data_IF_063035091493
#
_entry.id   IF_063035091493
#
_cell.length_a   1.000
_cell.length_b   1.000
_cell.length_c   1.000
_cell.angle_alpha   90.00
_cell.angle_beta   90.00
_cell.angle_gamma   90.00
#
_symmetry.space_group_name_H-M   'P 1'
#
loop_
_entity.id
_entity.type
_entity.pdbx_description
1 polymer ?
#
# COMPACT_ATOMS: atom_id res chain seq x y z
N UNK A 1 -20.03 5.68 60.51
CA UNK A 1 -19.77 4.75 59.49
C UNK A 1 -20.39 5.35 58.45
N UNK A 2 -19.35 5.31 57.00
CA UNK A 2 -19.23 6.07 55.67
C UNK A 2 -20.38 6.91 55.21
N UNK A 3 -19.93 7.78 55.17
CA UNK A 3 -20.60 8.69 53.83
C UNK A 3 -19.57 8.06 52.46
N UNK A 4 -20.70 8.16 50.72
CA UNK A 4 -20.00 7.94 49.93
C UNK A 4 -20.35 8.59 49.09
N UNK A 5 -19.43 9.50 48.95
CA UNK A 5 -19.62 10.59 47.71
C UNK A 5 -19.65 9.80 46.13
N UNK A 6 -20.01 10.15 45.45
CA UNK A 6 -19.97 9.16 43.98
C UNK A 6 -19.36 10.54 43.18
N UNK A 7 -18.24 9.35 42.53
CA UNK A 7 -17.52 9.56 41.12
C UNK A 7 -17.83 9.16 40.18
N UNK A 8 -18.31 10.10 39.46
CA UNK A 8 -18.87 9.55 37.95
C UNK A 8 -17.32 9.38 37.14
N UNK A 9 -16.68 8.32 36.64
CA UNK A 9 -16.07 8.38 35.42
C UNK A 9 -16.67 8.64 34.43
N UNK A 10 -16.14 9.79 33.73
CA UNK A 10 -16.05 9.99 32.64
C UNK A 10 -15.11 9.08 31.36
N UNK A 11 -15.75 7.89 31.20
CA UNK A 11 -15.06 6.94 30.11
C UNK A 11 -14.67 8.07 29.03
N UNK A 12 -13.46 8.56 28.46
CA UNK A 12 -12.96 9.01 27.06
C UNK A 12 -13.34 8.38 26.24
N UNK A 13 -14.06 8.68 25.03
CA UNK A 13 -14.24 7.37 24.24
C UNK A 13 -12.83 7.33 23.03
N UNK A 14 -12.39 6.35 23.29
CA UNK A 14 -10.84 5.71 21.93
C UNK A 14 -11.04 6.52 20.74
N UNK A 15 -10.36 7.35 20.11
CA UNK A 15 -10.35 7.77 19.01
C UNK A 15 -10.20 5.84 17.87
N UNK A 16 -11.11 6.24 17.43
CA UNK A 16 -11.29 4.72 16.46
C UNK A 16 -9.81 4.97 15.58
N UNK A 17 -9.38 3.59 15.24
CA UNK A 17 -8.33 3.59 14.01
C UNK A 17 -8.84 3.92 13.06
N UNK A 18 -8.04 5.18 11.71
CA UNK A 18 -8.96 5.05 10.74
C UNK A 18 -8.89 3.63 10.12
N UNK A 19 -8.55 2.54 10.12
CA UNK A 19 -8.14 1.93 9.33
C UNK A 19 -10.04 0.17 9.69
N UNK A 20 -10.47 0.95 10.09
CA UNK A 20 -12.07 0.23 10.60
C UNK A 20 -13.21 -0.05 9.57
N UNK A 21 -13.51 -1.20 9.21
CA UNK A 21 -14.47 -1.49 8.28
C UNK A 21 -14.46 -1.22 6.88
N UNK A 22 -14.33 -1.91 5.78
CA UNK A 22 -14.96 -2.18 4.73
C UNK A 22 -15.22 -3.97 4.64
N UNK A 23 -16.19 -4.12 5.23
CA UNK A 23 -16.71 -5.91 5.10
C UNK A 23 -18.19 -5.19 4.76
N UNK A 24 -18.79 -4.80 3.88
CA UNK A 24 -20.29 -4.76 3.92
C UNK A 24 -20.80 -4.69 2.30
N UNK A 25 -21.67 -5.42 2.21
CA UNK A 25 -22.29 -6.15 1.01
C UNK A 25 -23.67 -5.05 0.81
N UNK A 26 -23.01 -3.84 -0.08
CA UNK A 26 -23.73 -3.20 -0.35
C UNK A 26 -23.91 -3.20 -1.59
N UNK A 27 -24.81 -2.97 -2.54
CA UNK A 27 -25.01 -3.04 -3.94
C UNK A 27 -24.96 -1.89 -4.33
N UNK A 28 -23.66 -0.76 -4.41
CA UNK A 28 -23.56 0.28 -4.59
C UNK A 28 -23.77 0.93 -6.12
N UNK A 29 -25.01 1.49 -6.00
CA UNK A 29 -25.14 2.21 -7.49
C UNK A 29 -24.45 3.40 -6.67
N UNK A 30 -22.89 3.52 -7.36
CA UNK A 30 -21.80 4.76 -7.60
C UNK A 30 -20.48 4.43 -7.53
N UNK A 31 -20.11 3.00 -6.82
CA UNK A 31 -18.99 2.57 -7.32
C UNK A 31 -18.69 1.95 -8.85
N UNK A 32 -18.07 2.85 -9.61
CA UNK A 32 -17.16 2.62 -10.96
C UNK A 32 -16.14 1.91 -10.55
N UNK A 33 -15.85 0.55 -10.79
CA UNK A 33 -14.01 -0.01 -10.85
C UNK A 33 -13.96 -0.06 -11.76
N UNK A 34 -12.87 -0.04 -12.79
CA UNK A 34 -11.83 0.03 -13.39
C UNK A 34 -10.94 -0.91 -13.64
N UNK A 35 -10.62 -2.11 -14.23
CA UNK A 35 -9.12 -2.29 -14.19
C UNK A 35 -8.10 -1.93 -15.63
N UNK A 36 -7.28 -1.30 -14.85
CA UNK A 36 -6.22 -0.85 -15.33
C UNK A 36 -5.54 -2.06 -16.47
N UNK A 37 -4.87 -3.01 -15.92
CA UNK A 37 -3.89 -3.91 -16.01
C UNK A 37 -4.31 -4.71 -15.30
N UNK A 38 -3.77 -6.23 -15.77
CA UNK A 38 -3.94 -7.33 -14.44
C UNK A 38 -2.72 -8.25 -15.55
N UNK A 39 -1.91 -9.03 -14.46
CA UNK A 39 -1.02 -10.11 -14.45
C UNK A 39 -1.51 -11.44 -13.58
N UNK A 40 -1.56 -12.67 -14.50
CA UNK A 40 -1.76 -14.09 -13.95
C UNK A 40 -1.03 -14.38 -13.53
N UNK A 41 -1.40 -14.94 -12.22
CA UNK A 41 -0.15 -15.54 -10.77
C UNK A 41 -0.74 -17.06 -10.61
N UNK A 42 0.34 -18.08 -10.55
CA UNK A 42 0.11 -19.33 -10.35
C UNK A 42 -0.43 -19.31 -9.02
N UNK A 43 -1.28 -19.91 -8.52
CA UNK A 43 -2.50 -20.33 -7.19
C UNK A 43 -2.58 -21.78 -6.67
N UNK A 44 -2.72 -21.87 -5.63
CA UNK A 44 -2.61 -23.39 -4.91
C UNK A 44 -4.81 -23.37 -5.45
N UNK A 45 -4.41 -24.67 -6.11
CA UNK A 45 -6.52 -25.02 -6.59
C UNK A 45 -6.74 -23.88 -6.59
N UNK A 46 -6.69 -22.97 -7.33
CA UNK A 46 -7.50 -22.05 -8.25
C UNK A 46 -7.22 -20.95 -9.06
N UNK A 47 -7.40 -19.90 -9.53
CA UNK A 47 -6.85 -18.80 -10.32
C UNK A 47 -6.66 -17.51 -9.70
N UNK A 48 -5.63 -16.97 -9.70
CA UNK A 48 -4.82 -15.66 -9.32
C UNK A 48 -4.43 -14.51 -10.24
N UNK A 49 -4.45 -13.03 -9.96
CA UNK A 49 -3.56 -12.47 -10.64
C UNK A 49 -3.17 -11.10 -9.54
N UNK A 50 -2.61 -10.32 -10.20
CA UNK A 50 -2.70 -9.21 -9.73
C UNK A 50 -2.84 -7.89 -10.33
N UNK A 51 -3.56 -7.47 -9.64
CA UNK A 51 -4.42 -6.53 -10.83
C UNK A 51 -4.25 -4.84 -10.11
N UNK A 52 -4.03 -3.97 -11.32
CA UNK A 52 -4.02 -2.66 -10.73
C UNK A 52 -5.32 -2.02 -11.42
N UNK A 53 -6.00 -1.22 -10.85
CA UNK A 53 -7.49 -0.95 -10.94
C UNK A 53 -7.55 0.36 -10.43
N UNK A 54 -8.81 1.13 -11.09
CA UNK A 54 -9.24 2.24 -10.03
C UNK A 54 -10.76 2.33 -9.31
N UNK A 55 -10.79 2.68 -8.71
CA UNK A 55 -12.46 2.94 -8.34
C UNK A 55 -12.83 4.42 -7.82
N UNK A 56 -14.24 4.98 -8.04
CA UNK A 56 -14.80 5.80 -7.41
C UNK A 56 -15.54 5.41 -6.25
N UNK A 57 -14.95 5.68 -5.02
CA UNK A 57 -15.42 5.73 -4.04
C UNK A 57 -16.13 6.76 -3.10
N UNK A 58 -17.23 7.01 -3.11
CA UNK A 58 -17.68 8.39 -2.67
C UNK A 58 -17.15 9.49 -2.90
N UNK A 59 -17.28 9.64 -3.93
CA UNK A 59 -16.83 10.56 -5.40
C UNK A 59 -15.24 10.95 -5.61
N UNK A 60 -14.08 10.13 -4.95
CA UNK A 60 -12.84 10.13 -4.67
C UNK A 60 -12.57 9.18 -5.87
N UNK A 61 -11.51 9.58 -6.58
CA UNK A 61 -11.15 8.62 -7.18
C UNK A 61 -9.44 7.44 -6.50
N UNK A 62 -9.84 6.43 -6.34
CA UNK A 62 -9.20 5.75 -5.83
C UNK A 62 -8.01 5.06 -6.46
N UNK A 63 -6.52 5.03 -6.27
CA UNK A 63 -5.98 4.13 -7.28
C UNK A 63 -5.34 3.08 -6.50
N UNK A 64 -5.84 1.70 -6.99
CA UNK A 64 -5.45 0.56 -6.43
C UNK A 64 -4.19 -0.32 -7.00
N UNK A 65 -3.83 -1.63 -6.31
CA UNK A 65 -2.73 -2.21 -6.81
C UNK A 65 -3.04 -3.86 -5.72
N UNK A 66 -3.94 -4.44 -6.12
CA UNK A 66 -4.53 -5.69 -5.51
C UNK A 66 -4.00 -7.11 -5.84
N UNK A 67 -3.87 -8.50 -5.10
CA UNK A 67 -4.03 -9.93 -5.66
C UNK A 67 -5.58 -9.93 -5.19
N UNK A 68 -6.24 -10.68 -6.24
CA UNK A 68 -7.29 -11.56 -6.51
C UNK A 68 -7.10 -12.89 -6.45
N UNK A 69 -7.81 -13.53 -5.90
CA UNK A 69 -7.48 -15.11 -5.55
C UNK A 69 -9.00 -15.72 -5.59
N UNK A 70 -9.01 -16.62 -6.38
CA UNK A 70 -10.37 -17.78 -6.27
C UNK A 70 -9.91 -19.06 -5.96
N UNK A 71 -10.07 -19.77 -5.24
CA UNK A 71 -9.46 -20.78 -4.96
C UNK A 71 -10.90 -21.96 -4.53
N UNK A 72 -10.43 -22.96 -4.57
CA UNK A 72 -11.56 -24.07 -4.31
C UNK A 72 -10.71 -24.66 -3.03
N UNK A 73 -12.01 -24.78 -1.79
CA UNK A 73 -12.05 -25.21 -0.61
C UNK A 73 -12.11 -27.01 -0.25
N UNK A 74 -13.26 -26.56 -1.49
CA UNK A 74 -13.95 -28.38 -1.29
C UNK A 74 -14.84 -28.57 -2.27
N UNK A 75 -15.73 -29.68 -3.18
CA UNK A 75 -16.13 -29.60 -3.87
C UNK A 75 -17.35 -28.89 -4.32
N UNK A 76 -17.94 -28.35 -3.23
CA UNK A 76 -19.06 -27.18 -3.63
C UNK A 76 -18.85 -25.58 -2.99
N UNK A 77 -17.03 -25.51 -2.29
CA UNK A 77 -17.16 -24.35 -1.54
C UNK A 77 -15.88 -23.89 -2.10
N UNK A 78 -15.52 -22.52 -2.59
CA UNK A 78 -14.87 -21.36 -3.19
C UNK A 78 -14.51 -20.34 -1.98
N UNK A 79 -13.12 -19.94 -1.95
CA UNK A 79 -12.72 -18.88 -0.99
C UNK A 79 -12.42 -17.98 -2.31
N UNK A 80 -12.53 -17.14 -2.29
CA UNK A 80 -12.19 -15.62 -2.30
C UNK A 80 -11.47 -14.60 -1.90
N UNK A 81 -10.57 -14.82 -1.71
CA UNK A 81 -9.25 -13.93 -0.94
C UNK A 81 -8.54 -13.10 -2.07
N UNK A 82 -9.05 -11.54 -1.29
CA UNK A 82 -8.28 -10.20 -1.78
C UNK A 82 -7.20 -9.66 -0.73
N UNK A 83 -6.21 -9.27 -0.91
CA UNK A 83 -5.42 -8.72 -0.56
C UNK A 83 -4.69 -7.25 -1.32
N UNK A 84 -5.14 -5.89 -0.77
CA UNK A 84 -4.70 -4.71 -2.28
C UNK A 84 -4.43 -3.75 -0.83
N UNK A 85 -3.69 -2.88 -1.69
CA UNK A 85 -3.33 -1.60 -1.10
C UNK A 85 -3.88 -0.43 -2.15
N UNK A 86 -4.79 0.46 -1.64
CA UNK A 86 -5.20 1.47 -2.50
C UNK A 86 -4.84 2.81 -1.84
N UNK A 87 -5.62 4.05 -2.27
CA UNK A 87 -5.00 5.74 -1.93
C UNK A 87 -5.54 6.36 -2.50
N UNK A 88 -6.13 7.28 -2.30
CA UNK A 88 -6.66 8.76 -3.13
C UNK A 88 -4.94 9.13 -4.79
N UNK A 89 -6.10 8.90 -5.80
CA UNK A 89 -5.09 9.01 -7.19
C UNK A 89 -4.07 10.22 -6.75
N UNK A 90 -4.08 10.91 -5.64
CA UNK A 90 -2.84 12.08 -5.85
C UNK A 90 -1.45 11.61 -5.08
N UNK A 91 -1.97 10.82 -4.19
CA UNK A 91 -0.75 10.11 -3.69
C UNK A 91 -0.62 8.53 -3.90
N UNK A 92 -1.18 7.87 -4.41
CA UNK A 92 -0.84 6.68 -4.67
C UNK A 92 0.52 6.25 -5.16
N UNK A 93 1.28 6.75 -6.28
CA UNK A 93 1.99 6.62 -6.70
C UNK A 93 3.50 7.16 -5.86
N UNK A 94 2.92 7.96 -5.09
CA UNK A 94 4.00 8.04 -3.92
C UNK A 94 4.21 6.80 -3.02
N UNK A 95 3.04 6.57 -2.60
CA UNK A 95 2.61 5.67 -0.98
C UNK A 95 2.95 4.21 -2.02
N UNK A 96 2.66 3.99 -2.88
CA UNK A 96 2.20 2.23 -3.39
C UNK A 96 4.14 1.47 -3.27
N UNK A 97 5.58 2.23 -3.34
CA UNK A 97 6.34 1.35 -3.04
C UNK A 97 6.56 1.10 -1.78
N UNK A 98 6.40 2.17 -0.63
CA UNK A 98 5.87 1.62 0.47
C UNK A 98 4.83 0.45 0.80
N UNK A 99 3.52 1.01 0.44
CA UNK A 99 2.66 -0.16 0.61
C UNK A 99 3.18 -1.68 0.04
N UNK A 100 3.58 -1.91 -1.17
CA UNK A 100 4.30 -3.13 -1.90
C UNK A 100 5.36 -3.44 -0.61
N UNK A 101 6.18 -2.99 -0.17
CA UNK A 101 7.10 -3.05 0.73
C UNK A 101 6.56 -4.14 2.34
N UNK A 102 5.52 -3.58 2.78
CA UNK A 102 4.53 -3.54 4.00
C UNK A 102 3.74 -4.79 3.54
N UNK A 103 3.40 -4.84 2.72
CA UNK A 103 2.79 -6.38 1.66
C UNK A 103 3.61 -7.15 1.60
N UNK A 104 4.65 -7.17 1.28
CA UNK A 104 5.65 -8.30 1.05
C UNK A 104 5.97 -9.11 2.59
N UNK A 105 6.20 -8.11 3.41
CA UNK A 105 6.47 -8.28 4.68
C UNK A 105 5.40 -9.11 5.57
N UNK A 106 4.34 -9.41 5.29
CA UNK A 106 2.98 -9.66 5.60
C UNK A 106 2.28 -11.11 5.07
N UNK A 107 3.00 -11.68 3.95
CA UNK A 107 2.72 -12.88 3.79
C UNK A 107 3.04 -14.28 3.91
N UNK A 108 2.46 -15.00 4.75
CA UNK A 108 2.49 -16.42 5.32
C UNK A 108 3.42 -17.64 4.10
N UNK A 109 3.55 -16.82 2.94
CA UNK A 109 4.40 -17.70 2.10
C UNK A 109 5.38 -16.66 1.75
N UNK A 110 6.90 -16.88 2.36
CA UNK A 110 7.73 -15.41 1.93
C UNK A 110 8.33 -15.10 1.07
N UNK A 111 9.48 -16.21 0.56
CA UNK A 111 9.84 -16.07 -0.85
C UNK A 111 9.19 -15.93 -2.19
N UNK A 112 8.59 -17.25 -2.93
CA UNK A 112 7.78 -17.27 -3.61
C UNK A 112 6.98 -16.38 -3.97
N UNK A 113 5.85 -15.94 -3.06
CA UNK A 113 4.84 -14.73 -3.07
C UNK A 113 5.79 -13.60 -3.34
N UNK A 114 6.47 -13.20 -2.83
CA UNK A 114 7.69 -11.66 -2.60
C UNK A 114 7.93 -11.28 -3.96
N UNK A 115 8.39 -12.76 -4.92
CA UNK A 115 9.02 -12.49 -6.09
C UNK A 115 8.03 -12.20 -6.94
N UNK A 116 6.83 -13.09 -7.01
CA UNK A 116 5.75 -12.75 -7.83
C UNK A 116 5.00 -11.28 -7.37
N UNK A 117 5.06 -10.95 -6.39
CA UNK A 117 4.45 -9.68 -6.48
C UNK A 117 5.10 -8.31 -6.90
N UNK A 118 6.85 -8.57 -6.86
CA UNK A 118 7.51 -7.74 -7.68
C UNK A 118 7.75 -8.03 -9.01
N UNK A 119 8.11 -9.20 -9.32
CA UNK A 119 7.99 -9.18 -10.39
C UNK A 119 6.83 -8.79 -11.39
N UNK A 120 5.39 -8.87 -10.75
CA UNK A 120 3.84 -8.36 -11.51
C UNK A 120 3.83 -7.11 -11.50
N UNK A 121 4.20 -6.41 -10.46
CA UNK A 121 4.40 -5.22 -10.12
C UNK A 121 5.39 -4.58 -11.32
N UNK A 122 6.67 -5.07 -11.48
CA UNK A 122 7.51 -4.69 -13.00
C UNK A 122 6.83 -4.29 -14.18
N UNK A 123 6.58 -5.86 -14.20
CA UNK A 123 6.05 -6.64 -15.24
C UNK A 123 4.49 -5.27 -15.95
N UNK A 124 3.71 -4.83 -14.91
CA UNK A 124 2.70 -4.31 -15.38
C UNK A 124 2.95 -2.76 -15.59
N UNK A 125 2.93 -2.14 -17.00
CA UNK A 125 3.74 -0.78 -17.55
C UNK A 125 3.70 0.11 -16.35
N UNK A 126 2.36 0.38 -16.25
CA UNK A 126 2.20 1.67 -14.99
C UNK A 126 3.10 1.48 -13.79
N UNK A 127 2.80 0.47 -13.41
CA UNK A 127 3.15 0.65 -11.69
C UNK A 127 5.18 0.23 -12.12
N UNK A 128 5.36 -0.29 -13.16
CA UNK A 128 6.59 -0.76 -13.27
C UNK A 128 6.96 0.97 -13.60
N UNK A 129 6.55 2.01 -14.37
CA UNK A 129 7.02 2.94 -14.29
C UNK A 129 6.71 4.06 -13.06
N UNK A 130 5.76 4.02 -12.17
CA UNK A 130 5.88 4.12 -10.77
C UNK A 130 7.23 3.99 -9.67
N UNK A 131 7.36 2.53 -9.75
CA UNK A 131 8.17 2.16 -8.81
C UNK A 131 9.86 2.43 -9.46
N UNK A 132 9.96 2.28 -11.06
CA UNK A 132 11.36 2.86 -10.80
C UNK A 132 11.21 4.49 -11.02
N UNK A 133 10.39 5.12 -11.53
CA UNK A 133 10.27 7.10 -11.29
C UNK A 133 10.56 7.09 -9.68
N UNK A 134 10.44 6.25 -8.64
CA UNK A 134 10.35 6.31 -7.13
C UNK A 134 11.87 6.18 -7.48
N UNK A 135 12.30 5.05 -7.44
CA UNK A 135 14.04 4.58 -6.98
C UNK A 135 14.56 5.89 -7.49
N UNK A 136 14.27 6.43 -8.85
CA UNK A 136 14.98 7.01 -9.73
C UNK A 136 15.16 8.35 -8.59
N UNK A 137 13.77 8.91 -7.95
CA UNK A 137 13.59 10.47 -7.55
C UNK A 137 14.36 10.05 -5.85
N UNK A 138 14.48 9.29 -5.27
CA UNK A 138 15.00 8.79 -3.85
C UNK A 138 16.39 8.66 -4.37
N UNK A 139 17.52 8.25 -5.59
CA UNK A 139 18.91 7.90 -5.84
C UNK A 139 18.97 9.54 -6.24
N UNK A 140 18.43 10.22 -6.84
CA UNK A 140 18.53 11.88 -6.86
C UNK A 140 18.65 12.38 -5.92
N UNK A 141 17.79 12.26 -5.04
CA UNK A 141 17.64 13.18 -3.63
C UNK A 141 18.99 12.78 -2.77
N UNK A 142 19.27 11.13 -2.61
CA UNK A 142 20.62 10.60 -2.00
C UNK A 142 21.62 11.41 -2.80
N UNK A 143 22.01 11.83 -3.86
CA UNK A 143 22.84 12.04 -4.37
C UNK A 143 23.36 13.54 -4.10
N UNK A 144 21.88 14.17 -4.17
CA UNK A 144 21.75 15.41 -3.74
C UNK A 144 22.32 15.88 -2.30
N UNK A 145 21.77 15.11 -1.48
CA UNK A 145 22.42 15.14 -0.19
C UNK A 145 23.21 14.96 -0.03
N UNK A 146 24.40 13.79 -0.38
CA UNK A 146 25.79 13.91 -0.80
C UNK A 146 26.47 14.97 -1.52
N UNK A 147 26.07 15.93 -1.97
CA UNK A 147 26.89 16.61 -3.02
C UNK A 147 26.81 18.08 -2.17
N UNK A 148 26.10 18.05 -1.13
CA UNK A 148 25.52 19.16 -0.45
C UNK A 148 26.45 18.92 0.94
N UNK A 149 26.68 17.74 1.20
CA UNK A 149 27.22 17.66 2.51
C UNK A 149 29.01 17.81 1.81
N UNK A 150 29.83 17.24 0.82
CA UNK A 150 30.92 17.26 0.18
C UNK A 150 30.73 19.27 0.38
N UNK A 151 29.77 19.71 -0.34
CA UNK A 151 30.13 21.40 -0.77
C UNK A 151 30.51 22.13 1.04
N UNK A 152 29.59 21.15 2.15
CA UNK A 152 29.44 21.85 3.55
C UNK A 152 31.27 21.73 4.20
N UNK A 153 31.45 20.32 3.98
CA UNK A 153 32.71 20.01 4.43
C UNK A 153 33.99 20.46 3.55
N UNK A 154 33.92 21.32 2.37
CA UNK A 154 34.99 21.82 1.68
C UNK A 154 34.65 22.75 2.36
N UNK A 155 33.56 23.44 2.05
CA UNK A 155 33.97 25.03 2.80
C UNK A 155 33.86 24.98 4.18
N UNK A 156 33.77 24.27 4.84
CA UNK A 156 34.39 24.07 6.65
C UNK A 156 36.05 24.06 6.63
N UNK A 157 36.52 23.64 5.48
CA UNK A 157 37.74 23.09 5.67
C UNK A 157 39.02 24.44 5.02
N UNK A 158 38.05 25.05 4.59
CA UNK A 158 39.12 26.48 4.23
C UNK A 158 39.33 27.41 5.63
N UNK A 159 40.87 28.14 5.85
CA UNK A 159 40.85 28.51 6.93
C UNK A 159 41.00 30.18 6.05
N UNK A 160 40.18 30.58 6.98
CA UNK A 160 40.57 32.18 7.15
C UNK A 160 41.59 32.98 7.01
N UNK A 161 42.39 32.61 6.80
CA UNK A 161 43.68 33.51 6.79
C UNK A 161 43.62 34.83 6.96
N UNK A 162 43.58 35.47 7.90
CA UNK A 162 43.74 37.06 8.26
C UNK A 162 45.26 37.54 8.78
#
# INVERSE_FOLDING_TARGET
MTAGAGHGSRSQPCKKPWWGAVVGAAAHQGVRIQVIDRQPTPWQNGQAAFVRYWANVGGTRMDGFGLFALMQYDTNSYIFYQSYVYAPAQVFSQILPTALQTWASWSINPAVYTERLMAAAQSMRETGDIITSAYNNRQRTYDSINKGWDQYICDAATPRVH
#
